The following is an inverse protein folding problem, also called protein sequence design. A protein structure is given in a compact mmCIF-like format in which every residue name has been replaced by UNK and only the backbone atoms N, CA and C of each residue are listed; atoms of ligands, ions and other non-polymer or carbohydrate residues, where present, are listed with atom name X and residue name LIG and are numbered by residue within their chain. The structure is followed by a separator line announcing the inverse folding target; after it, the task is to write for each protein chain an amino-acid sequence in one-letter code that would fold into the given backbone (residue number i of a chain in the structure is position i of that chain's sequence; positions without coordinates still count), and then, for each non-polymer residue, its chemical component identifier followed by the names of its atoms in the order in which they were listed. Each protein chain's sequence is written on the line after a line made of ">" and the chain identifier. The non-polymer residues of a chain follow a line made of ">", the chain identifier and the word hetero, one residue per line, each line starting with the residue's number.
data_IF_016684040666
#
_entry.id   IF_016684040666
#
_cell.length_a   1.000
_cell.length_b   1.000
_cell.length_c   1.000
_cell.angle_alpha   90.00
_cell.angle_beta   90.00
_cell.angle_gamma   90.00
#
_symmetry.space_group_name_H-M   'P 1'
#
loop_
_entity.id
_entity.type
_entity.pdbx_description
1 polymer ?
#
# COMPACT_ATOMS: atom_id res chain seq x y z
N UNK A 1 -15.53 -2.24 11.69
CA UNK A 1 -16.89 -2.68 13.01
C UNK A 1 -17.69 -2.84 11.46
N UNK A 2 -18.34 -1.75 10.36
CA UNK A 2 -18.51 -2.09 9.16
C UNK A 2 -19.22 -3.45 8.55
N UNK A 3 -18.34 -4.10 8.66
CA UNK A 3 -18.47 -5.22 7.57
C UNK A 3 -18.94 -6.60 8.58
N UNK A 4 -18.90 -6.49 9.69
CA UNK A 4 -19.59 -7.79 10.37
C UNK A 4 -21.28 -7.60 10.50
N UNK A 5 -21.36 -6.13 11.08
CA UNK A 5 -22.79 -5.36 10.97
C UNK A 5 -23.65 -5.35 9.33
N UNK A 6 -22.71 -5.19 8.55
CA UNK A 6 -23.43 -5.53 6.88
C UNK A 6 -23.99 -6.74 6.71
N UNK A 7 -22.53 -8.22 7.47
CA UNK A 7 -22.52 -9.15 6.93
C UNK A 7 -23.95 -9.71 7.84
N UNK A 8 -24.19 -9.42 9.09
CA UNK A 8 -25.75 -9.90 9.92
C UNK A 8 -26.62 -8.77 9.86
N UNK A 9 -26.92 -7.58 8.53
CA UNK A 9 -28.01 -7.00 8.29
C UNK A 9 -28.73 -7.58 7.14
N UNK A 10 -27.63 -8.16 6.13
CA UNK A 10 -27.59 -8.88 4.43
C UNK A 10 -27.84 -10.06 4.93
N UNK A 11 -27.66 -11.22 5.95
CA UNK A 11 -27.83 -12.05 6.23
C UNK A 11 -29.35 -12.03 7.35
N UNK A 12 -29.75 -11.29 7.95
CA UNK A 12 -30.93 -11.16 8.73
C UNK A 12 -31.89 -10.84 7.58
N UNK A 13 -31.57 -9.85 6.47
CA UNK A 13 -32.74 -9.48 5.45
C UNK A 13 -32.75 -10.48 4.22
N UNK A 14 -31.95 -11.70 4.21
CA UNK A 14 -32.98 -12.60 3.32
C UNK A 14 -33.27 -13.59 4.39
N UNK A 15 -34.81 -13.79 3.57
CA UNK A 15 -36.15 -14.45 4.13
C UNK A 15 -35.56 -15.82 4.19
N UNK A 16 -34.89 -16.55 5.08
CA UNK A 16 -34.35 -17.60 5.60
C UNK A 16 -35.03 -19.25 5.08
N UNK A 17 -36.30 -18.79 4.61
CA UNK A 17 -37.24 -19.97 4.02
C UNK A 17 -37.17 -21.01 3.17
N UNK A 18 -36.22 -20.65 2.13
CA UNK A 18 -35.67 -21.58 1.09
C UNK A 18 -34.36 -21.69 0.76
N UNK A 19 -33.46 -21.74 1.71
CA UNK A 19 -31.79 -21.84 1.40
C UNK A 19 -31.27 -23.02 1.79
N UNK A 20 -30.97 -23.43 0.64
CA UNK A 20 -30.19 -25.05 1.24
C UNK A 20 -29.58 -25.46 2.56
N UNK A 21 -29.81 -26.68 2.75
CA UNK A 21 -29.43 -26.67 4.37
C UNK A 21 -27.63 -26.71 4.35
N UNK A 22 -26.90 -26.82 3.43
CA UNK A 22 -25.47 -26.59 3.64
C UNK A 22 -25.10 -25.25 3.62
N UNK A 23 -25.65 -24.39 3.24
CA UNK A 23 -25.65 -22.64 3.20
C UNK A 23 -25.46 -21.95 4.32
N UNK A 24 -27.12 -22.82 4.72
CA UNK A 24 -27.62 -22.34 6.62
C UNK A 24 -25.96 -22.70 7.57
N UNK A 25 -25.97 -23.73 7.60
CA UNK A 25 -24.61 -24.11 8.17
C UNK A 25 -22.98 -23.76 7.48
N UNK A 26 -22.95 -22.80 6.40
CA UNK A 26 -21.77 -22.10 6.02
C UNK A 26 -21.63 -20.63 6.38
N UNK A 27 -23.30 -20.40 6.62
CA UNK A 27 -23.30 -19.33 7.34
C UNK A 27 -23.25 -19.16 8.33
N UNK A 28 -23.58 -19.62 9.70
CA UNK A 28 -23.46 -20.31 10.92
C UNK A 28 -22.07 -20.24 11.39
N UNK A 29 -21.69 -20.88 10.32
CA UNK A 29 -19.51 -21.33 10.83
C UNK A 29 -19.31 -20.01 10.42
N UNK A 30 -19.78 -19.19 9.30
CA UNK A 30 -19.20 -18.01 9.38
C UNK A 30 -19.57 -16.55 10.18
N UNK A 31 -20.90 -16.66 11.09
CA UNK A 31 -20.97 -15.99 12.26
C UNK A 31 -20.47 -16.58 13.16
N UNK A 32 -19.92 -17.62 13.47
CA UNK A 32 -18.97 -18.17 14.31
C UNK A 32 -17.74 -17.51 14.35
N UNK A 33 -17.01 -17.62 13.53
CA UNK A 33 -16.04 -17.25 13.11
C UNK A 33 -15.80 -15.82 12.97
N UNK A 34 -16.42 -15.16 12.87
CA UNK A 34 -16.69 -13.12 12.82
C UNK A 34 -16.51 -13.12 14.35
N UNK A 35 -17.63 -13.61 15.17
CA UNK A 35 -17.61 -13.54 16.37
C UNK A 35 -16.32 -13.74 17.23
N UNK A 36 -15.99 -14.96 16.60
CA UNK A 36 -14.22 -15.38 17.60
C UNK A 36 -13.45 -14.48 17.14
N UNK A 37 -13.38 -13.38 15.65
CA UNK A 37 -12.58 -12.66 15.53
C UNK A 37 -12.83 -11.43 16.57
N UNK A 38 -13.86 -10.94 16.17
CA UNK A 38 -14.38 -10.06 17.07
C UNK A 38 -13.68 -9.82 18.21
N UNK A 39 -13.79 -10.64 19.21
CA UNK A 39 -13.47 -10.66 20.77
C UNK A 39 -12.28 -10.81 20.60
N UNK A 40 -11.25 -11.44 19.95
CA UNK A 40 -9.80 -11.47 20.14
C UNK A 40 -9.30 -10.51 19.16
N UNK A 41 -9.60 -9.87 18.04
CA UNK A 41 -8.63 -8.65 17.45
C UNK A 41 -7.99 -7.47 18.06
N UNK A 42 -8.92 -7.21 19.20
CA UNK A 42 -8.05 -5.85 19.48
C UNK A 42 -6.65 -5.22 19.55
N UNK A 43 -6.65 -6.86 20.13
CA UNK A 43 -4.89 -6.98 21.02
C UNK A 43 -4.03 -7.79 19.86
N UNK A 44 -4.44 -8.72 18.99
CA UNK A 44 -3.82 -9.60 17.79
C UNK A 44 -3.56 -8.19 16.81
N UNK A 45 -4.25 -7.47 16.55
CA UNK A 45 -4.30 -6.13 15.09
C UNK A 45 -2.85 -5.11 15.35
N UNK A 46 -2.10 -5.07 16.57
CA UNK A 46 -0.66 -4.26 16.60
C UNK A 46 0.54 -5.57 16.73
N UNK A 47 0.28 -6.60 16.67
CA UNK A 47 0.80 -7.66 17.05
C UNK A 47 1.17 -8.24 15.56
N UNK A 48 3.57 -8.30 15.02
CA UNK A 48 3.98 -8.72 14.02
C UNK A 48 3.90 -10.23 14.33
N UNK A 49 4.50 -10.87 13.65
CA UNK A 49 4.45 -12.56 13.74
C UNK A 49 5.71 -12.66 14.06
N UNK A 50 6.60 -12.06 13.65
CA UNK A 50 8.37 -12.10 13.84
C UNK A 50 9.04 -11.12 14.20
N UNK A 51 7.89 -10.55 15.12
CA UNK A 51 8.62 -9.63 16.30
C UNK A 51 9.39 -10.28 17.41
N UNK A 52 10.16 -9.78 17.93
CA UNK A 52 11.37 -10.50 18.86
C UNK A 52 10.84 -9.45 20.59
N UNK A 53 11.27 -9.85 21.20
CA UNK A 53 12.29 -9.15 22.16
C UNK A 53 13.16 -8.02 22.44
N UNK A 54 13.48 -7.10 22.97
CA UNK A 54 14.94 -6.12 22.70
C UNK A 54 15.97 -7.26 23.55
N UNK A 55 16.75 -7.13 23.23
CA UNK A 55 18.11 -7.66 23.93
C UNK A 55 18.22 -6.49 24.62
N UNK A 56 19.09 -6.78 25.85
CA UNK A 56 19.22 -5.70 27.01
C UNK A 56 20.64 -4.64 26.75
N UNK A 57 20.47 -4.47 25.32
CA UNK A 57 21.55 -3.75 24.42
C UNK A 57 20.50 -2.43 23.73
N UNK A 58 19.41 -3.56 23.31
CA UNK A 58 18.36 -2.49 22.57
C UNK A 58 18.56 -2.72 21.22
N UNK A 59 18.45 -1.82 20.41
CA UNK A 59 18.25 -1.96 18.93
C UNK A 59 19.80 -2.20 17.89
N UNK A 60 20.59 -1.94 18.53
CA UNK A 60 22.18 -2.15 18.38
C UNK A 60 22.33 -3.25 18.79
N UNK A 61 22.23 -4.19 19.37
CA UNK A 61 22.02 -5.47 19.65
C UNK A 61 21.58 -6.37 18.70
N UNK A 62 20.95 -6.26 17.95
CA UNK A 62 19.93 -6.82 17.02
C UNK A 62 20.59 -7.34 15.94
N UNK A 63 20.68 -8.38 15.76
CA UNK A 63 21.87 -8.85 14.17
C UNK A 63 21.34 -8.41 12.97
N UNK A 64 22.57 -7.82 12.10
CA UNK A 64 22.34 -7.33 10.93
C UNK A 64 22.91 -8.17 10.13
N UNK A 65 22.25 -8.09 8.66
CA UNK A 65 22.78 -8.73 7.27
C UNK A 65 24.48 -8.76 7.23
N UNK A 66 25.17 -9.21 6.80
CA UNK A 66 26.93 -8.36 6.88
C UNK A 66 26.89 -7.55 6.21
N UNK A 67 27.86 -6.96 6.52
CA UNK A 67 28.32 -5.59 5.62
C UNK A 67 28.45 -5.87 4.42
N UNK A 68 29.02 -6.68 4.10
CA UNK A 68 29.66 -6.77 2.88
C UNK A 68 29.01 -7.20 1.64
N UNK A 69 27.70 -7.89 2.09
CA UNK A 69 26.34 -8.17 1.63
C UNK A 69 25.59 -6.81 1.10
N UNK A 70 25.40 -6.04 1.82
CA UNK A 70 24.99 -4.78 1.98
C UNK A 70 25.77 -3.52 0.88
N UNK A 71 26.69 -3.77 1.07
CA UNK A 71 27.63 -2.91 0.33
C UNK A 71 27.55 -3.25 -1.21
N UNK A 72 27.53 -4.64 -1.36
CA UNK A 72 27.52 -5.06 -2.83
C UNK A 72 26.18 -4.97 -3.44
N UNK A 73 25.05 -5.09 -2.20
CA UNK A 73 23.46 -4.91 -2.62
C UNK A 73 23.41 -3.11 -2.95
N UNK A 74 24.13 -2.09 -2.29
CA UNK A 74 24.22 -1.05 -2.62
C UNK A 74 24.87 -0.52 -3.27
N UNK A 75 25.80 -0.95 -4.04
CA UNK A 75 26.83 -0.98 -5.46
C UNK A 75 26.23 -1.28 -6.81
N UNK A 76 24.81 -1.99 -6.65
CA UNK A 76 24.08 -3.31 -7.70
C UNK A 76 23.01 -1.62 -7.66
N UNK A 77 22.34 -1.88 -6.94
CA UNK A 77 21.61 -0.35 -7.12
C UNK A 77 21.61 0.49 -7.99
N UNK A 78 23.11 1.16 -7.79
CA UNK A 78 23.51 2.08 -8.69
C UNK A 78 23.79 1.70 -10.00
N UNK A 79 23.63 0.47 -10.65
CA UNK A 79 24.29 -0.35 -11.69
C UNK A 79 22.73 -0.68 -12.16
N UNK A 80 22.09 -1.40 -11.79
CA UNK A 80 20.33 -2.23 -12.18
C UNK A 80 19.21 -1.54 -11.18
N UNK A 81 18.51 -0.44 -11.19
CA UNK A 81 17.60 0.11 -10.21
C UNK A 81 16.92 -0.72 -9.79
N UNK A 82 16.41 -1.27 -8.68
CA UNK A 82 16.11 -2.32 -7.70
C UNK A 82 14.02 -1.90 -8.24
N UNK A 83 13.01 -2.98 -8.83
CA UNK A 83 12.00 -2.65 -9.08
C UNK A 83 11.04 -2.56 -8.12
N UNK A 84 11.14 -3.61 -7.13
CA UNK A 84 10.31 -3.84 -5.56
C UNK A 84 10.62 -2.67 -4.68
N UNK A 85 11.93 -2.16 -4.76
CA UNK A 85 12.58 -1.11 -3.37
C UNK A 85 12.04 -0.02 -4.22
N UNK A 86 11.61 0.52 -5.85
CA UNK A 86 11.42 1.97 -6.11
C UNK A 86 9.65 1.88 -6.17
N UNK A 87 8.92 0.71 -6.19
CA UNK A 87 7.69 1.13 -5.75
C UNK A 87 7.36 0.92 -4.42
N UNK A 88 8.18 0.24 -3.29
CA UNK A 88 7.92 0.39 -1.93
C UNK A 88 8.43 1.65 -1.28
N UNK A 89 9.38 2.07 -2.18
CA UNK A 89 10.67 3.42 -1.56
C UNK A 89 11.26 4.08 -2.75
N UNK A 90 10.45 4.37 -3.47
CA UNK A 90 10.31 5.89 -4.90
C UNK A 90 11.03 7.27 -4.45
N UNK A 91 10.47 7.15 -2.44
CA UNK A 91 11.03 8.48 -1.55
C UNK A 91 12.29 8.19 -1.41
N UNK A 92 13.02 6.70 -1.53
CA UNK A 92 14.64 7.11 -0.79
C UNK A 92 15.55 7.26 -1.49
N UNK A 93 16.34 7.57 -1.61
CA UNK A 93 17.70 8.04 -2.80
C UNK A 93 18.93 6.60 -2.24
N UNK A 94 19.35 6.11 -2.76
CA UNK A 94 20.87 4.95 -2.53
C UNK A 94 21.53 5.91 -1.91
N UNK A 95 22.24 6.54 -2.12
CA UNK A 95 23.16 7.63 -1.33
C UNK A 95 22.68 7.81 0.21
N UNK A 96 22.02 8.18 -0.06
CA UNK A 96 21.14 8.20 1.40
C UNK A 96 20.52 7.17 2.03
N UNK A 97 20.52 6.12 1.43
CA UNK A 97 20.08 4.89 2.05
C UNK A 97 21.84 4.35 2.42
N UNK A 98 22.95 4.63 2.20
CA UNK A 98 24.37 4.25 2.01
C UNK A 98 24.61 4.61 3.66
N UNK A 99 24.15 6.20 3.54
CA UNK A 99 24.60 6.98 4.70
C UNK A 99 23.77 6.47 5.72
N UNK A 100 22.37 6.41 5.78
CA UNK A 100 21.60 5.52 7.24
C UNK A 100 22.10 4.27 7.33
N UNK A 101 22.78 3.27 6.49
CA UNK A 101 23.43 2.09 6.48
C UNK A 101 24.77 2.04 7.68
N UNK A 102 25.12 3.05 7.08
CA UNK A 102 26.98 3.94 7.98
C UNK A 102 26.60 3.91 9.27
N UNK A 103 25.75 4.98 9.18
CA UNK A 103 24.79 4.94 10.84
C UNK A 103 24.59 4.26 11.74
N UNK A 104 23.93 3.03 11.16
CA UNK A 104 23.53 1.97 11.80
C UNK A 104 24.52 0.91 11.97
N UNK A 105 25.80 0.49 11.43
CA UNK A 105 26.61 -0.33 10.98
C UNK A 105 27.86 0.12 11.67
N UNK A 106 28.26 1.48 11.84
CA UNK A 106 29.10 2.19 12.66
C UNK A 106 28.87 2.68 13.85
N UNK A 107 27.74 2.59 14.72
CA UNK A 107 27.02 2.73 15.58
C UNK A 107 28.23 2.64 16.64
N UNK A 108 28.37 3.50 17.58
CA UNK A 108 29.13 3.12 18.60
C UNK A 108 28.60 3.47 20.08
N UNK A 109 27.31 4.23 19.80
CA UNK A 109 26.75 4.64 21.26
C UNK A 109 25.25 4.24 20.64
N UNK A 110 23.94 5.26 20.48
CA UNK A 110 23.16 4.90 19.66
C UNK A 110 23.00 5.40 18.54
N UNK A 111 21.75 4.92 18.15
CA UNK A 111 21.42 5.59 16.54
C UNK A 111 19.65 5.47 16.73
N UNK A 112 18.66 6.68 15.98
CA UNK A 112 17.13 6.59 16.41
C UNK A 112 16.54 5.39 15.28
N UNK A 113 15.58 5.30 16.23
CA UNK A 113 14.66 3.99 15.98
C UNK A 113 14.10 4.33 14.26
N UNK A 114 13.93 5.48 13.97
CA UNK A 114 13.57 6.08 12.62
C UNK A 114 14.29 5.83 11.91
N UNK A 115 15.97 5.80 11.74
CA UNK A 115 17.39 5.63 10.80
C UNK A 115 17.21 4.14 10.97
N UNK A 116 17.10 3.08 11.82
CA UNK A 116 16.26 1.83 12.00
C UNK A 116 15.41 1.06 11.01
N UNK A 117 14.68 1.85 11.69
CA UNK A 117 13.12 1.40 10.32
C UNK A 117 13.45 1.24 8.91
N UNK A 118 13.78 2.52 8.72
CA UNK A 118 14.32 2.62 7.48
C UNK A 118 14.97 1.85 6.63
N UNK A 119 16.12 1.40 7.44
CA UNK A 119 17.53 0.93 7.16
C UNK A 119 16.86 -0.86 6.68
N UNK A 120 16.10 -0.98 7.88
CA UNK A 120 15.51 -2.44 7.84
C UNK A 120 14.60 -2.78 7.23
N UNK A 121 13.72 -1.45 6.21
CA UNK A 121 12.63 -1.90 5.70
C UNK A 121 13.25 -1.31 4.35
N UNK A 122 14.19 -0.89 3.73
CA UNK A 122 14.77 -0.74 2.93
C UNK A 122 15.20 -2.07 2.31
N UNK A 123 16.06 -2.49 3.36
CA UNK A 123 17.06 -3.86 3.22
C UNK A 123 16.25 -4.86 3.37
N UNK A 124 15.02 -5.27 3.43
CA UNK A 124 13.82 -6.20 3.28
C UNK A 124 13.53 -6.18 1.97
N UNK A 125 13.23 -5.16 1.54
CA UNK A 125 12.57 -5.14 0.08
C UNK A 125 13.88 -5.27 -1.11
N UNK A 126 15.26 -4.72 -0.80
CA UNK A 126 16.23 -4.82 -1.54
C UNK A 126 16.70 -6.38 -1.52
N UNK A 127 16.66 -7.38 -0.34
CA UNK A 127 16.89 -8.59 -0.74
C UNK A 127 15.96 -9.44 -0.84
N UNK A 128 14.64 -9.18 -0.57
CA UNK A 128 13.40 -10.18 -1.29
C UNK A 128 13.29 -9.94 -3.08
N UNK A 129 14.20 -8.91 -3.50
CA UNK A 129 14.35 -8.36 -4.99
C UNK A 129 15.25 -9.91 -5.19
N UNK A 130 16.64 -9.31 -4.22
CA UNK A 130 17.74 -10.47 -4.91
C UNK A 130 17.27 -11.82 -4.62
N UNK A 131 16.82 -12.12 -3.89
CA UNK A 131 15.96 -13.64 -3.57
C UNK A 131 15.34 -14.05 -4.47
N UNK A 132 14.35 -13.22 -5.22
CA UNK A 132 13.61 -13.57 -6.71
C UNK A 132 14.85 -13.19 -7.82
N UNK A 133 15.67 -12.72 -7.77
CA UNK A 133 16.26 -13.10 -9.15
C UNK A 133 18.04 -13.99 -8.95
N UNK A 134 17.90 -14.82 -7.71
CA UNK A 134 18.89 -15.74 -7.60
C UNK A 134 18.30 -16.81 -8.06
N UNK A 135 18.67 -17.36 -9.39
CA UNK A 135 18.98 -18.46 -9.83
C UNK A 135 19.42 -19.75 -9.30
N UNK A 136 20.43 -19.26 -8.67
CA UNK A 136 20.67 -20.33 -7.47
C UNK A 136 20.27 -21.00 -6.51
N UNK A 137 20.28 -21.91 -5.69
CA UNK A 137 19.24 -22.28 -4.61
C UNK A 137 20.09 -21.98 -3.15
N UNK A 138 21.42 -21.96 -2.98
CA UNK A 138 21.95 -21.30 -2.10
C UNK A 138 22.19 -19.86 -1.75
N UNK A 139 22.25 -19.29 -2.99
CA UNK A 139 22.29 -17.64 -2.79
C UNK A 139 20.92 -17.49 -2.64
N UNK A 140 20.06 -17.74 -3.31
CA UNK A 140 18.24 -17.33 -2.73
C UNK A 140 18.43 -17.59 -1.52
N UNK A 141 18.61 -18.65 -0.75
CA UNK A 141 18.55 -19.20 0.96
C UNK A 141 19.20 -18.15 1.45
N UNK A 142 20.10 -17.86 1.12
CA UNK A 142 21.32 -16.94 1.69
C UNK A 142 20.43 -15.49 1.37
N UNK A 143 19.82 -14.94 0.58
CA UNK A 143 18.99 -13.90 0.61
C UNK A 143 18.01 -13.67 1.17
N UNK A 144 17.32 -14.85 1.15
CA UNK A 144 16.20 -15.09 2.05
C UNK A 144 16.17 -14.90 3.45
N UNK A 145 17.55 -15.04 4.10
CA UNK A 145 17.82 -15.44 5.38
C UNK A 145 18.19 -13.61 5.90
N UNK A 146 18.94 -12.92 5.13
CA UNK A 146 19.15 -11.61 4.90
C UNK A 146 17.56 -10.84 4.79
N UNK A 147 16.94 -11.12 4.24
CA UNK A 147 15.09 -10.63 4.43
C UNK A 147 14.83 -10.84 5.22
N UNK A 148 14.68 -11.59 6.05
CA UNK A 148 14.19 -12.43 7.44
C UNK A 148 14.67 -11.78 8.29
N UNK A 149 16.12 -11.97 8.74
CA UNK A 149 16.67 -10.84 9.62
C UNK A 149 16.02 -9.27 9.56
N UNK A 150 16.21 -8.63 8.40
CA UNK A 150 15.50 -7.25 8.04
C UNK A 150 14.05 -6.86 8.73
N UNK A 151 13.40 -7.93 8.10
CA UNK A 151 11.80 -8.75 8.64
C UNK A 151 11.43 -8.74 10.21
N UNK A 152 12.18 -9.24 10.62
CA UNK A 152 12.06 -9.13 12.04
C UNK A 152 12.66 -8.27 12.87
N UNK A 153 13.27 -7.32 12.65
CA UNK A 153 14.62 -6.01 13.37
C UNK A 153 13.03 -5.17 13.14
N UNK A 154 13.05 -4.91 11.83
CA UNK A 154 11.29 -3.77 11.38
C UNK A 154 10.30 -4.25 12.18
N UNK A 155 9.56 -5.45 12.17
CA UNK A 155 8.76 -5.59 13.13
C UNK A 155 8.39 -5.76 14.37
N UNK A 156 10.08 -5.97 15.10
CA UNK A 156 10.32 -5.55 16.82
C UNK A 156 10.41 -4.30 17.05
N UNK A 157 11.10 -3.11 16.01
CA UNK A 157 11.10 -1.89 16.23
C UNK A 157 9.77 -1.27 16.27
N UNK A 158 8.96 -2.07 15.41
CA UNK A 158 7.28 -1.05 15.34
C UNK A 158 6.44 -1.20 16.13
N UNK A 159 6.97 -2.69 16.71
CA UNK A 159 6.23 -2.73 17.92
C UNK A 159 6.29 -1.40 19.53
N UNK A 160 7.82 -1.09 19.29
CA UNK A 160 8.38 -0.43 20.10
C UNK A 160 8.43 1.43 19.91
N UNK A 161 8.39 1.48 18.61
CA UNK A 161 7.97 2.61 18.06
C UNK A 161 6.70 3.93 18.78
N UNK A 162 7.55 5.15 19.69
CA UNK A 162 6.57 6.07 19.80
C UNK A 162 5.66 6.88 19.19
N UNK A 163 4.74 6.06 18.70
CA UNK A 163 3.64 7.78 18.03
C UNK A 163 3.92 9.00 17.93
N UNK A 164 4.64 9.43 19.16
CA UNK A 164 5.04 10.76 19.17
C UNK A 164 6.38 11.15 19.20
N UNK A 165 6.37 11.14 17.23
CA UNK A 165 7.63 11.32 16.79
C UNK A 165 7.79 12.64 16.47
N UNK A 166 9.37 13.29 16.46
CA UNK A 166 8.93 14.30 15.80
C UNK A 166 8.82 15.08 14.17
N UNK A 167 8.07 16.13 14.52
CA UNK A 167 8.38 16.48 12.73
C UNK A 167 9.36 16.89 12.02
N UNK A 168 9.52 15.62 11.40
CA UNK A 168 11.13 15.92 10.30
C UNK A 168 10.67 14.96 9.66
N UNK A 169 12.09 15.26 8.39
CA UNK A 169 11.84 14.25 7.14
C UNK A 169 12.01 12.55 7.62
N UNK A 170 13.00 12.56 8.18
CA UNK A 170 13.13 10.96 8.53
C UNK A 170 12.31 10.14 9.37
N UNK A 171 11.28 11.00 10.27
CA UNK A 171 9.77 10.54 10.92
C UNK A 171 8.77 10.27 9.63
N UNK A 172 8.90 10.90 9.04
CA UNK A 172 7.93 10.93 7.63
C UNK A 172 8.20 9.53 7.18
N UNK A 173 9.65 9.70 6.17
CA UNK A 173 10.17 8.22 5.80
C UNK A 173 9.83 7.01 6.41
N UNK A 174 10.28 6.98 7.60
CA UNK A 174 9.94 5.73 8.84
C UNK A 174 8.54 5.05 8.88
N UNK A 175 7.80 6.51 8.63
CA UNK A 175 6.17 6.06 9.07
C UNK A 175 5.35 5.61 8.04
N UNK A 176 6.08 6.20 6.47
CA UNK A 176 5.51 5.33 5.35
C UNK A 176 6.61 3.64 5.04
N UNK A 177 7.89 3.80 5.23
CA UNK A 177 7.86 2.49 5.25
C UNK A 177 7.49 1.60 6.32
N UNK A 178 6.98 2.00 7.92
CA UNK A 178 5.94 1.44 8.16
C UNK A 178 4.50 1.09 7.71
N UNK A 179 4.18 2.05 7.03
CA UNK A 179 2.51 1.89 6.85
C UNK A 179 2.40 1.25 5.63
N UNK A 180 3.70 1.18 4.68
CA UNK A 180 3.56 -0.02 3.28
C UNK A 180 4.16 -1.27 3.97
N UNK A 181 4.82 -1.15 4.17
CA UNK A 181 5.54 -2.59 5.16
C UNK A 181 3.94 -3.21 5.83
N UNK A 182 2.90 -2.57 7.09
CA UNK A 182 1.68 -2.77 7.37
C UNK A 182 1.26 -3.14 6.37
N UNK A 183 0.98 -2.64 5.17
CA UNK A 183 0.06 -2.78 4.20
C UNK A 183 0.74 -4.37 3.73
N UNK A 184 1.77 -4.55 3.48
CA UNK A 184 2.24 -5.75 2.61
C UNK A 184 2.12 -7.15 3.74
N UNK A 185 1.61 -6.89 5.01
CA UNK A 185 1.64 -7.85 5.61
C UNK A 185 0.48 -8.07 6.21
N UNK A 186 -0.62 -7.24 5.42
CA UNK A 186 -2.17 -7.37 6.09
C UNK A 186 -2.76 -6.99 6.99
N UNK A 187 -1.99 -5.74 7.29
CA UNK A 187 -2.41 -5.27 9.37
C UNK A 187 -2.83 -3.45 8.95
N UNK A 188 -3.98 -3.50 8.35
CA UNK A 188 -4.94 -2.37 7.77
C UNK A 188 -5.04 -1.47 8.81
N UNK A 189 -4.98 -2.18 10.20
CA UNK A 189 -5.34 -1.16 11.10
C UNK A 189 -3.82 -0.36 11.64
N UNK A 190 -2.80 -0.80 11.48
CA UNK A 190 -1.22 -0.56 12.19
C UNK A 190 -0.68 0.50 10.52
N UNK A 191 -1.44 0.20 9.77
CA UNK A 191 -0.83 0.98 8.52
C UNK A 191 -2.08 2.46 8.20
N UNK A 192 -2.98 2.26 8.76
CA UNK A 192 -3.59 3.56 8.80
C UNK A 192 -3.38 4.80 10.09
N UNK A 193 -2.83 3.40 11.14
CA UNK A 193 -2.35 4.50 12.56
C UNK A 193 -0.80 5.10 12.01
N UNK A 194 0.09 4.31 11.28
CA UNK A 194 1.25 4.44 10.45
C UNK A 194 0.86 6.00 9.72
N UNK A 195 -0.02 5.68 8.59
CA UNK A 195 -0.41 6.78 7.59
C UNK A 195 -0.99 7.88 8.32
N UNK A 196 -1.75 7.53 9.27
CA UNK A 196 -2.73 8.71 9.85
C UNK A 196 -1.24 10.06 10.51
N UNK A 197 -0.60 8.69 11.24
CA UNK A 197 0.65 9.88 11.98
C UNK A 197 1.52 10.61 10.87
N UNK A 198 1.92 10.47 9.75
CA UNK A 198 2.57 10.76 8.59
C UNK A 198 1.83 11.89 8.62
N UNK A 199 0.40 11.56 8.28
CA UNK A 199 -0.19 12.63 7.49
C UNK A 199 -0.06 14.26 8.09
N UNK A 200 -0.41 13.70 9.61
CA UNK A 200 -0.27 14.70 11.05
C UNK A 200 1.03 15.34 10.63
N UNK A 201 2.53 14.94 10.06
CA UNK A 201 3.46 15.51 10.32
C UNK A 201 3.72 16.05 9.46
N UNK A 202 3.21 15.38 7.92
CA UNK A 202 3.29 16.11 6.72
C UNK A 202 2.34 17.69 6.81
N UNK A 203 1.32 17.74 7.58
CA UNK A 203 0.87 18.87 7.68
C UNK A 203 0.89 19.68 8.20
N UNK A 204 2.31 19.44 9.81
CA UNK A 204 2.49 20.45 10.49
C UNK A 204 3.72 21.05 9.92
N UNK A 205 4.64 20.17 8.71
CA UNK A 205 5.61 20.95 7.89
C UNK A 205 4.89 21.71 6.92
N UNK A 206 4.00 21.78 6.74
CA UNK A 206 3.21 22.30 5.61
C UNK A 206 3.60 21.66 4.48
N UNK A 207 3.83 20.03 4.27
CA UNK A 207 4.63 19.59 2.80
C UNK A 207 3.30 19.38 2.04
N UNK A 208 2.18 19.94 2.25
CA UNK A 208 0.59 20.01 1.78
C UNK A 208 0.97 21.06 0.70
N UNK A 209 1.91 22.29 1.06
CA UNK A 209 1.71 23.41 0.81
C UNK A 209 2.55 24.49 -0.49
N UNK A 210 2.16 24.31 -1.73
CA UNK A 210 3.45 25.35 -2.46
C UNK A 210 4.31 25.97 -2.12
N UNK A 211 3.79 26.50 -1.28
CA UNK A 211 4.85 27.82 -0.52
C UNK A 211 5.75 27.35 0.15
N UNK A 212 5.94 25.81 0.99
CA UNK A 212 7.15 25.64 1.17
C UNK A 212 7.91 24.87 0.51
N UNK A 213 7.29 24.57 -0.95
CA UNK A 213 8.27 23.76 -1.63
C UNK A 213 9.32 25.01 -2.55
N UNK A 214 8.81 26.27 -2.44
CA UNK A 214 9.21 27.46 -3.53
C UNK A 214 10.44 28.32 -2.16
N UNK A 215 10.34 27.23 -1.29
CA UNK A 215 11.32 28.18 0.27
C UNK A 215 13.25 28.41 -0.78
N UNK A 216 13.81 29.07 -0.19
CA UNK A 216 15.47 29.25 -0.81
C UNK A 216 16.10 28.05 -0.73
N UNK A 217 15.85 27.04 0.12
CA UNK A 217 16.51 25.82 0.40
C UNK A 217 15.99 24.63 -0.53
N UNK A 218 15.03 25.16 -1.32
CA UNK A 218 14.55 23.74 -2.22
C UNK A 218 15.11 23.66 -3.57
N UNK A 219 16.57 22.39 -3.43
CA UNK A 219 16.86 21.89 -4.29
C UNK A 219 16.13 21.77 -5.73
N UNK A 220 16.52 20.77 -6.92
CA UNK A 220 15.55 20.33 -7.43
C UNK A 220 16.15 19.06 -7.30
N UNK A 221 16.38 18.52 -6.10
CA UNK A 221 15.51 17.17 -5.01
C UNK A 221 14.64 17.01 -3.96
N UNK A 222 13.60 18.22 -3.87
CA UNK A 222 12.81 18.28 -2.88
C UNK A 222 12.24 17.31 -2.54
N UNK A 223 12.19 16.22 -1.49
CA UNK A 223 11.60 15.22 -1.34
C UNK A 223 10.23 15.33 -1.15
N UNK A 224 9.96 16.29 -0.33
CA UNK A 224 8.64 16.88 0.76
C UNK A 224 7.70 16.75 0.12
N UNK A 225 7.06 16.98 -1.27
CA UNK A 225 6.17 16.87 -2.41
C UNK A 225 5.98 15.50 -2.46
N UNK A 226 7.53 14.61 -2.69
CA UNK A 226 6.98 13.45 -3.36
C UNK A 226 6.58 12.50 -1.41
N UNK A 227 7.60 12.61 -0.06
CA UNK A 227 6.63 12.24 0.94
C UNK A 227 5.20 12.75 0.74
N UNK A 228 4.71 14.09 0.59
CA UNK A 228 3.28 13.86 0.78
C UNK A 228 2.54 13.46 0.49
N UNK A 229 2.62 13.09 -0.98
CA UNK A 229 2.00 12.61 -2.12
C UNK A 229 1.59 10.63 -1.82
N UNK A 230 3.01 10.26 -0.97
CA UNK A 230 3.06 8.52 -0.72
C UNK A 230 2.20 9.13 0.55
N UNK A 231 1.72 9.47 1.21
CA UNK A 231 1.33 9.42 2.29
C UNK A 231 -0.51 9.71 2.01
N UNK A 232 -0.43 11.05 1.27
CA UNK A 232 -1.82 10.84 0.41
C UNK A 232 -2.42 9.86 0.00
N UNK A 233 -1.43 8.96 -0.86
CA UNK A 233 -2.28 7.59 -1.75
C UNK A 233 -2.78 6.84 -0.79
N UNK A 234 -1.81 6.51 0.45
CA UNK A 234 -1.72 5.71 0.82
C UNK A 234 -3.47 5.76 2.33
N UNK A 235 -3.45 7.11 2.56
CA UNK A 235 -4.53 7.60 3.37
C UNK A 235 -5.91 7.37 2.68
N UNK A 236 -5.79 7.77 1.30
CA UNK A 236 -6.88 7.91 0.57
C UNK A 236 -7.49 6.50 0.31
N UNK A 237 -6.40 5.37 -0.08
CA UNK A 237 -6.62 3.68 -0.70
C UNK A 237 -7.18 3.15 0.31
N UNK A 238 -6.63 3.41 1.76
CA UNK A 238 -6.94 2.86 3.19
C UNK A 238 -8.27 3.09 3.61
N UNK A 239 -8.72 4.83 3.26
CA UNK A 239 -10.28 5.16 3.48
C UNK A 239 -11.21 4.36 2.80
N UNK A 240 -10.74 4.25 1.63
CA UNK A 240 -12.19 3.51 1.05
C UNK A 240 -11.61 2.02 1.42
N UNK A 241 -11.03 1.32 1.72
CA UNK A 241 -10.89 -0.07 1.79
C UNK A 241 -11.21 -0.71 3.72
N UNK A 242 -11.37 0.56 4.66
CA UNK A 242 -11.54 0.42 5.62
C UNK A 242 -13.07 1.24 6.57
N UNK A 243 -13.40 1.67 5.30
CA UNK A 243 -14.52 2.47 5.53
C UNK A 243 -14.33 3.45 6.57
N UNK A 244 -13.13 4.62 6.38
CA UNK A 244 -12.63 5.31 7.49
C UNK A 244 -12.69 6.32 6.51
N UNK A 245 -12.88 7.58 7.38
CA UNK A 245 -12.65 9.10 6.69
C UNK A 245 -11.02 9.50 6.75
N UNK A 246 -10.87 9.51 5.41
CA UNK A 246 -9.44 9.89 4.86
C UNK A 246 -8.88 11.59 6.13
N UNK A 247 -7.16 11.32 6.53
CA UNK A 247 -7.58 12.40 7.51
C UNK A 247 -7.12 13.80 6.92
N UNK A 248 -6.80 13.65 5.43
CA UNK A 248 -5.71 14.60 4.58
C UNK A 248 -7.37 15.29 3.68
N UNK A 249 -7.87 16.18 3.83
CA UNK A 249 -8.77 17.05 3.65
C UNK A 249 -8.10 17.93 2.10
N UNK A 250 -8.57 17.14 1.04
CA UNK A 250 -8.11 18.03 -0.55
C UNK A 250 -8.43 19.11 -0.58
N UNK A 251 -9.37 19.84 0.18
CA UNK A 251 -9.66 21.49 -0.24
C UNK A 251 -8.26 22.25 0.55
N UNK A 252 -7.31 21.66 1.34
CA UNK A 252 -6.01 22.49 2.43
C UNK A 252 -4.98 22.01 1.48
N UNK A 253 -4.97 21.39 0.40
CA UNK A 253 -3.66 20.79 -0.59
C UNK A 253 -3.60 22.08 -1.94
N UNK A 254 -2.67 22.49 -1.86
CA UNK A 254 -2.29 23.74 -2.87
C UNK A 254 -0.65 23.25 -3.87
N UNK A 255 -0.32 21.42 -3.46
CA UNK A 255 0.73 21.02 -4.23
C UNK A 255 -0.07 20.63 -5.94
N UNK A 256 0.66 20.71 -6.89
CA UNK A 256 0.13 20.44 -7.89
C UNK A 256 -0.09 18.99 -7.59
N UNK A 257 -1.18 18.46 -8.68
CA UNK A 257 -1.72 16.80 -8.62
C UNK A 257 -0.91 16.03 -9.49
N UNK A 258 0.99 16.47 -9.64
CA UNK A 258 1.54 15.77 -10.71
C UNK A 258 3.09 15.74 -10.04
N UNK A 259 3.98 14.68 -10.20
CA UNK A 259 5.09 14.40 -9.54
C UNK A 259 5.95 14.25 -11.07
N UNK A 260 6.67 15.43 -10.76
CA UNK A 260 7.52 15.82 -12.32
C UNK A 260 9.17 14.74 -11.98
N UNK A 261 9.60 14.88 -10.91
CA UNK A 261 10.71 14.08 -10.40
C UNK A 261 10.55 13.25 -9.28
N UNK A 262 11.38 12.11 -9.32
CA UNK A 262 11.52 11.23 -7.73
C UNK A 262 12.78 10.86 -7.92
N UNK A 263 13.18 10.36 -6.53
CA UNK A 263 14.34 10.04 -6.27
C UNK A 263 14.93 8.70 -6.75
N UNK A 264 14.37 8.17 -7.51
CA UNK A 264 14.59 6.83 -8.38
C UNK A 264 14.84 7.02 -9.86
N UNK A 265 15.03 6.67 -11.06
CA UNK A 265 15.17 7.17 -12.21
C UNK A 265 13.55 6.96 -13.03
N UNK A 266 13.61 7.77 -13.83
CA UNK A 266 12.66 7.73 -15.01
C UNK A 266 11.78 6.31 -15.14
N UNK A 267 10.36 6.04 -15.28
CA UNK A 267 9.48 6.16 -15.39
C UNK A 267 8.53 6.80 -14.47
N UNK A 268 9.02 6.88 -12.74
CA UNK A 268 7.73 7.16 -11.86
C UNK A 268 7.06 7.92 -11.61
N UNK A 269 7.71 9.48 -11.98
CA UNK A 269 6.81 10.34 -11.79
C UNK A 269 5.42 10.19 -12.53
N UNK A 270 5.36 9.89 -13.75
CA UNK A 270 3.95 9.40 -14.20
C UNK A 270 3.45 8.64 -13.90
N UNK A 271 4.08 7.48 -13.12
CA UNK A 271 3.45 6.34 -12.24
C UNK A 271 2.62 7.00 -11.41
N UNK A 272 3.60 7.69 -10.13
CA UNK A 272 2.96 8.53 -9.15
C UNK A 272 1.67 9.59 -9.56
N UNK A 273 1.93 10.35 -10.56
CA UNK A 273 1.18 10.85 -10.78
C UNK A 273 -0.47 10.42 -10.97
N UNK A 274 -0.22 9.16 -11.82
CA UNK A 274 -1.26 8.25 -11.94
C UNK A 274 -2.24 7.57 -10.84
N UNK A 275 -1.32 7.11 -9.81
CA UNK A 275 -1.70 7.00 -8.64
C UNK A 275 -2.28 7.50 -7.95
N UNK A 276 -2.25 9.36 -8.00
CA UNK A 276 -2.59 10.34 -6.96
C UNK A 276 -3.96 10.30 -7.88
N UNK A 277 -3.92 10.43 -9.31
CA UNK A 277 -4.96 10.82 -9.41
C UNK A 277 -6.17 9.59 -8.95
N UNK A 278 -5.77 8.50 -9.38
CA UNK A 278 -6.53 7.27 -8.64
C UNK A 278 -7.25 7.61 -7.26
N UNK A 279 -6.27 7.91 -6.44
CA UNK A 279 -6.39 7.75 -4.88
C UNK A 279 -7.05 9.27 -4.93
N UNK A 280 -7.77 10.23 -5.69
CA UNK A 280 -8.56 10.49 -5.71
C UNK A 280 -10.31 10.76 -6.28
N UNK A 281 -9.79 9.40 -7.24
CA UNK A 281 -11.08 9.00 -7.26
C UNK A 281 -11.57 7.98 -6.11
N UNK A 282 -10.29 7.18 -5.94
CA UNK A 282 -11.08 6.28 -4.49
C UNK A 282 -11.44 6.66 -3.28
N UNK A 283 -10.94 7.69 -2.71
CA UNK A 283 -11.50 9.44 -1.61
C UNK A 283 -12.91 9.66 -2.40
N UNK A 284 -13.15 9.85 -3.43
CA UNK A 284 -14.67 10.32 -3.93
C UNK A 284 -15.86 9.44 -3.75
N UNK A 285 -15.40 7.82 -4.14
CA UNK A 285 -15.96 6.96 -4.12
C UNK A 285 -16.47 6.66 -2.62
N UNK A 286 -15.59 6.51 -1.75
CA UNK A 286 -15.63 6.11 -0.54
C UNK A 286 -17.16 7.73 0.37
N UNK A 287 -16.18 9.21 0.08
CA UNK A 287 -17.07 9.83 0.40
C UNK A 287 -18.45 10.06 -0.06
N UNK A 288 -18.44 9.85 -1.05
CA UNK A 288 -20.02 9.75 -2.29
C UNK A 288 -20.52 9.14 -2.67
N UNK A 289 -20.65 7.63 -1.85
CA UNK A 289 -21.60 6.77 -2.15
C UNK A 289 -21.04 5.97 -0.77
N UNK A 290 -20.47 5.98 0.29
CA UNK A 290 -20.16 4.60 0.78
C UNK A 290 -19.75 5.40 2.53
N UNK A 291 -19.47 7.09 2.70
CA UNK A 291 -19.67 7.30 3.99
C UNK A 291 -21.05 7.27 4.52
N UNK A 292 -21.35 7.43 5.57
CA UNK A 292 -22.62 7.82 6.16
C UNK A 292 -23.10 8.97 5.69
N UNK A 293 -22.87 10.01 5.39
CA UNK A 293 -23.31 10.64 4.35
C UNK A 293 -24.33 10.36 3.01
N UNK A 294 -23.17 9.95 2.50
CA UNK A 294 -23.51 9.42 1.20
C UNK A 294 -24.99 8.34 1.37
N UNK A 295 -24.61 7.32 2.56
CA UNK A 295 -25.55 6.42 2.38
C UNK A 295 -27.18 6.81 2.61
N UNK A 296 -27.45 7.87 3.55
CA UNK A 296 -28.49 8.48 3.60
C UNK A 296 -29.13 9.34 2.42
N UNK A 297 -28.06 9.56 1.49
CA UNK A 297 -28.68 10.52 0.02
C UNK A 297 -29.74 9.53 -0.57
N UNK A 298 -30.64 10.05 -1.52
CA UNK A 298 -31.64 9.73 -2.53
C UNK A 298 -31.16 8.05 -2.87
N UNK A 299 -31.79 7.87 -3.85
CA UNK A 299 -31.94 6.48 -4.99
C UNK A 299 -30.86 7.38 -6.38
N UNK A 300 -31.97 8.53 -6.71
CA UNK A 300 -31.58 9.02 -7.15
C UNK A 300 -29.96 9.78 -7.47
N UNK A 301 -30.25 10.69 -6.17
CA UNK A 301 -28.46 11.49 -6.32
C UNK A 301 -27.46 9.79 -6.12
N UNK A 302 -27.65 8.73 -5.72
CA UNK A 302 -26.39 7.69 -5.88
C UNK A 302 -26.50 7.33 -7.33
N UNK A 303 -27.45 7.49 -7.91
CA UNK A 303 -27.45 7.10 -9.28
C UNK A 303 -26.28 8.17 -10.41
N UNK A 304 -26.85 9.18 -9.71
CA UNK A 304 -25.71 10.36 -10.45
C UNK A 304 -24.73 9.87 -10.37
N UNK A 305 -24.55 9.96 -8.99
CA UNK A 305 -23.21 10.34 -8.69
C UNK A 305 -22.41 8.58 -9.10
N UNK A 306 -22.90 7.41 -9.10
CA UNK A 306 -22.20 6.39 -9.31
C UNK A 306 -21.71 7.05 -11.22
N UNK A 307 -22.89 7.37 -12.17
CA UNK A 307 -22.22 7.19 -13.12
C UNK A 307 -21.75 8.54 -13.77
N UNK A 308 -21.43 9.63 -12.78
CA UNK A 308 -20.49 10.55 -12.59
C UNK A 308 -19.16 10.02 -12.37
N UNK A 309 -19.03 9.19 -11.20
CA UNK A 309 -17.60 8.40 -11.08
C UNK A 309 -17.27 7.65 -12.23
N UNK A 310 -17.94 6.98 -12.55
CA UNK A 310 -17.80 5.59 -13.32
C UNK A 310 -17.21 6.50 -15.23
N UNK A 311 -17.52 7.43 -15.43
CA UNK A 311 -17.13 7.75 -16.33
C UNK A 311 -15.59 8.44 -16.17
N UNK A 312 -15.28 9.47 -14.86
CA UNK A 312 -14.29 9.55 -14.44
C UNK A 312 -13.56 8.34 -14.45
N UNK A 313 -13.78 6.87 -14.15
CA UNK A 313 -12.74 6.03 -13.16
C UNK A 313 -12.53 5.71 -14.63
N UNK A 314 -12.99 5.32 -15.89
CA UNK A 314 -12.87 4.81 -17.45
C UNK A 314 -11.84 5.58 -18.19
N UNK A 315 -12.00 7.29 -17.81
CA UNK A 315 -10.96 7.79 -18.16
C UNK A 315 -9.53 7.88 -17.56
N UNK A 316 -9.66 7.70 -16.55
CA UNK A 316 -8.08 7.50 -15.91
C UNK A 316 -7.80 5.94 -16.35
N UNK A 317 -8.39 5.00 -16.37
CA UNK A 317 -8.14 3.72 -16.98
C UNK A 317 -7.57 4.28 -18.65
N UNK A 318 -8.65 4.58 -19.48
CA UNK A 318 -7.77 4.60 -20.58
C UNK A 318 -6.23 5.30 -20.70
N UNK A 319 -6.17 6.85 -19.62
CA UNK A 319 -5.08 6.77 -19.74
C UNK A 319 -3.71 6.66 -18.82
N UNK A 320 -4.14 5.73 -17.91
CA UNK A 320 -2.96 5.03 -17.40
C UNK A 320 -2.73 3.45 -17.81
N UNK A 321 -3.69 3.17 -19.23
CA UNK A 321 -3.14 1.98 -20.34
C UNK A 321 -1.76 2.74 -21.05
N UNK A 322 -2.22 3.99 -21.57
CA UNK A 322 -1.07 4.66 -22.32
C UNK A 322 -0.13 4.71 -21.73
N UNK A 323 -0.23 5.37 -19.96
CA UNK A 323 1.35 5.73 -18.90
C UNK A 323 2.32 4.45 -18.78
N UNK A 324 1.10 3.41 -18.75
CA UNK A 324 1.51 1.79 -18.74
C UNK A 324 2.66 0.80 -20.07
N UNK A 325 1.83 2.13 -20.60
CA UNK A 325 2.94 1.02 -21.92
C UNK A 325 4.60 1.70 -22.38
N UNK A 326 4.08 3.29 -22.37
CA UNK A 326 5.40 4.16 -22.01
C UNK A 326 6.67 3.63 -20.93
N UNK A 327 5.41 3.80 -19.54
CA UNK A 327 6.74 3.23 -18.82
C UNK A 327 7.17 1.53 -18.88
N UNK A 328 6.20 0.95 -19.26
CA UNK A 328 7.04 -0.73 -19.89
C UNK A 328 8.34 -0.41 -20.77
N UNK A 329 7.94 0.70 -22.03
CA UNK A 329 9.34 0.88 -22.68
C UNK A 329 10.31 1.05 -22.10
N UNK A 330 10.21 1.68 -21.15
CA UNK A 330 11.44 2.69 -20.33
C UNK A 330 11.86 1.95 -19.15
N UNK A 331 11.33 1.48 -18.71
CA UNK A 331 11.46 0.21 -17.70
C UNK A 331 12.70 -0.64 -18.47
N UNK A 332 12.27 -1.37 -20.09
CA UNK A 332 13.13 -2.38 -20.57
C UNK A 332 14.28 -1.69 -20.91
N UNK A 333 14.55 -0.21 -21.67
CA UNK A 333 15.25 0.11 -21.82
C UNK A 333 16.29 0.48 -20.53
N UNK A 334 15.89 0.57 -19.41
CA UNK A 334 16.74 0.39 -18.19
C UNK A 334 17.29 -0.80 -17.48
N UNK A 335 16.61 -2.19 -18.66
CA UNK A 335 17.25 -3.67 -17.43
C UNK A 335 16.32 -3.58 -16.61
N UNK A 336 15.61 -3.13 -15.90
CA UNK A 336 14.73 -3.20 -14.88
C UNK A 336 13.99 -4.26 -15.02
N UNK A 337 13.67 -4.61 -13.62
CA UNK A 337 12.93 -6.13 -13.00
C UNK A 337 11.70 -6.25 -13.60
N UNK A 338 11.63 -7.44 -14.47
CA UNK A 338 10.66 -8.15 -14.45
C UNK A 338 9.52 -7.84 -14.07
N UNK A 339 9.30 -8.36 -12.15
CA UNK A 339 8.32 -8.02 -11.30
C UNK A 339 7.72 -6.49 -11.53
N UNK A 340 8.20 -5.47 -12.21
CA UNK A 340 7.35 -4.65 -12.35
C UNK A 340 6.35 -4.53 -13.21
N UNK A 341 6.77 -5.26 -14.40
CA UNK A 341 5.46 -5.52 -15.36
C UNK A 341 4.59 -5.86 -14.25
N UNK A 342 4.29 -7.31 -13.42
CA UNK A 342 3.19 -7.66 -12.73
C UNK A 342 2.94 -6.79 -12.07
N UNK A 343 3.69 -5.63 -11.07
CA UNK A 343 2.47 -4.53 -9.99
C UNK A 343 2.44 -3.54 -11.11
N UNK A 344 2.27 -3.58 -12.54
CA UNK A 344 1.95 -2.58 -13.34
C UNK A 344 0.46 -3.23 -13.62
N UNK A 345 0.75 -4.67 -13.82
CA UNK A 345 -0.83 -5.10 -14.69
C UNK A 345 -1.72 -5.46 -12.77
N UNK A 346 -1.04 -5.05 -11.81
CA UNK A 346 -1.61 -4.87 -10.65
C UNK A 346 -2.35 -3.45 -10.48
N UNK A 347 -2.34 -2.42 -10.78
CA UNK A 347 -3.05 -1.35 -11.14
C UNK A 347 -4.08 -1.45 -12.04
N UNK A 348 -4.36 -2.32 -12.91
CA UNK A 348 -5.56 -2.52 -13.86
C UNK A 348 -6.39 -3.34 -12.68
N UNK A 349 -5.82 -4.19 -11.94
CA UNK A 349 -6.91 -4.73 -10.89
C UNK A 349 -7.77 -3.54 -9.88
N UNK A 350 -6.27 -2.99 -9.35
CA UNK A 350 -6.80 -1.59 -8.33
C UNK A 350 -8.22 -0.85 -9.19
N UNK A 351 -7.94 -0.61 -10.75
CA UNK A 351 -8.75 0.16 -11.45
C UNK A 351 -10.43 -0.61 -11.19
N UNK A 352 -10.15 -2.04 -11.95
CA UNK A 352 -11.89 -2.73 -12.19
C UNK A 352 -12.33 -3.29 -10.31
N UNK A 353 -11.30 -2.90 -9.32
CA UNK A 353 -11.63 -2.90 -8.19
C UNK A 353 -12.61 -1.85 -7.70
N UNK A 354 -11.93 -0.62 -7.91
CA UNK A 354 -12.49 0.55 -7.59
C UNK A 354 -14.18 0.87 -8.52
N UNK A 355 -13.79 0.09 -9.83
CA UNK A 355 -15.31 0.29 -11.09
C UNK A 355 -15.98 -0.59 -10.09
N UNK A 356 -15.83 -1.42 -9.53
CA UNK A 356 -16.73 -2.76 -9.13
C UNK A 356 -17.34 -1.79 -7.84
N UNK A 357 -16.28 -1.40 -7.37
CA UNK A 357 -17.61 -0.54 -5.99
C UNK A 357 -18.17 1.06 -6.32
N UNK A 358 -18.24 1.45 -7.69
CA UNK A 358 -18.64 2.08 -7.59
C UNK A 358 -20.05 1.53 -8.70
N UNK A 359 -19.98 0.59 -9.17
CA UNK A 359 -21.26 -0.17 -9.51
C UNK A 359 -22.22 -0.88 -8.56
N UNK A 360 -21.37 -0.92 -7.33
CA UNK A 360 -21.79 -1.69 -6.26
C UNK A 360 -22.96 -0.81 -5.55
N UNK A 361 -22.61 0.35 -5.81
CA UNK A 361 -23.64 1.20 -5.03
C UNK A 361 -24.95 1.54 -5.60
N UNK A 362 -25.23 0.76 -6.97
CA UNK A 362 -26.51 1.20 -8.37
C UNK A 362 -27.37 -0.13 -7.24
N UNK A 363 -28.70 0.82 -7.56
CA UNK A 363 -30.03 -0.24 -6.39
C UNK A 363 -30.18 -1.30 -7.74
N UNK A 364 -30.36 -2.41 -7.61
CA UNK A 364 -30.90 -3.81 -7.89
C UNK A 364 -32.01 -3.31 -8.88
N UNK A 365 -32.09 -3.89 -9.95
CA UNK A 365 -32.81 -4.20 -11.22
C UNK A 365 -34.22 -4.50 -10.74
N UNK A 366 -35.53 -3.78 -11.06
CA UNK A 366 -36.84 -4.48 -10.94
C UNK A 366 -36.50 -5.96 -11.15
N UNK A 367 -37.00 -6.61 -10.26
CA UNK A 367 -37.38 -8.07 -10.65
C UNK A 367 -36.08 -8.91 -10.56
N UNK A 368 -35.20 -8.05 -10.32
CA UNK A 368 -33.64 -9.03 -10.19
C UNK A 368 -33.33 -10.03 -9.00
N UNK A 369 -32.99 -11.03 -9.42
CA UNK A 369 -32.71 -12.45 -8.79
C UNK A 369 -31.21 -12.11 -7.93
N UNK A 370 -30.66 -11.17 -8.07
CA UNK A 370 -29.47 -10.38 -7.04
C UNK A 370 -29.45 -9.05 -6.70
N UNK A 371 -28.67 -8.61 -5.98
CA UNK A 371 -28.83 -7.54 -5.36
C UNK A 371 -27.93 -6.38 -6.19
N UNK A 372 -26.85 -7.03 -7.10
CA UNK A 372 -26.49 -6.46 -7.65
C UNK A 372 -26.57 -5.97 -9.19
N UNK A 373 -26.28 -4.86 -9.32
CA UNK A 373 -26.39 -4.58 -11.65
C UNK A 373 -25.55 -5.60 -12.12
N UNK A 374 -25.97 -6.04 -13.34
CA UNK A 374 -24.77 -6.94 -14.43
C UNK A 374 -23.82 -5.92 -14.42
N UNK A 375 -24.02 -4.60 -14.46
CA UNK A 375 -22.51 -4.00 -15.09
C UNK A 375 -21.40 -4.11 -13.63
N UNK A 376 -21.99 -4.19 -12.55
CA UNK A 376 -21.19 -4.67 -11.06
C UNK A 376 -21.02 -6.55 -10.88
N UNK A 377 -21.80 -7.20 -12.07
CA UNK A 377 -21.15 -8.85 -11.90
C UNK A 377 -20.01 -8.70 -12.61
N UNK A 378 -20.13 -7.93 -14.02
CA UNK A 378 -19.50 -7.79 -15.00
C UNK A 378 -17.88 -7.75 -15.08
N UNK A 379 -17.81 -6.80 -14.36
CA UNK A 379 -16.52 -5.65 -13.67
C UNK A 379 -16.28 -6.61 -12.50
N UNK A 380 -16.74 -7.36 -11.55
CA UNK A 380 -15.99 -8.27 -10.60
C UNK A 380 -15.92 -9.54 -11.00
N UNK A 381 -16.53 -10.05 -12.20
CA UNK A 381 -15.62 -11.11 -12.87
C UNK A 381 -14.43 -10.87 -13.43
N UNK A 382 -14.58 -9.63 -14.50
CA UNK A 382 -13.38 -9.45 -14.62
C UNK A 382 -12.12 -9.21 -13.74
N UNK A 383 -12.25 -8.32 -12.94
CA UNK A 383 -11.48 -7.89 -11.43
C UNK A 383 -10.93 -9.69 -11.47
N UNK A 384 -11.64 -10.28 -11.13
CA UNK A 384 -11.65 -11.97 -10.67
C UNK A 384 -10.50 -12.88 -11.71
N UNK A 385 -11.18 -12.68 -12.31
CA UNK A 385 -9.90 -12.87 -13.35
C UNK A 385 -8.83 -12.37 -14.03
N UNK A 386 -8.49 -11.42 -14.17
CA UNK A 386 -6.85 -10.39 -13.38
C UNK A 386 -6.63 -10.94 -12.76
N UNK A 387 -7.35 -10.76 -11.32
CA UNK A 387 -6.50 -11.14 -10.50
C UNK A 387 -6.01 -13.30 -10.64
N UNK A 388 -6.60 -13.91 -11.07
CA UNK A 388 -6.28 -15.17 -10.92
C UNK A 388 -4.78 -14.88 -12.44
N UNK A 389 -4.99 -14.14 -13.04
CA UNK A 389 -4.24 -14.43 -14.28
C UNK A 389 -2.47 -14.16 -13.73
N UNK A 390 -2.44 -12.87 -12.90
CA UNK A 390 -1.59 -12.40 -12.52
C UNK A 390 -0.83 -13.57 -11.54
N UNK A 391 -1.94 -14.14 -10.38
CA UNK A 391 -1.62 -14.82 -9.19
C UNK A 391 -0.98 -16.64 -10.22
N UNK A 392 -1.37 -16.93 -11.34
CA UNK A 392 -0.71 -17.69 -12.41
C UNK A 392 1.11 -17.32 -12.78
N UNK A 393 0.61 -16.30 -13.24
CA UNK A 393 2.49 -15.84 -13.43
C UNK A 393 3.45 -15.89 -12.04
N UNK A 394 2.71 -15.12 -11.22
CA UNK A 394 3.28 -15.44 -9.78
C UNK A 394 3.77 -16.80 -9.41
N UNK A 395 3.29 -17.73 -9.75
CA UNK A 395 3.00 -19.41 -9.18
C UNK A 395 4.03 -19.69 -10.20
N UNK A 396 4.31 -19.03 -11.45
CA UNK A 396 5.08 -19.63 -12.35
C UNK A 396 6.46 -19.08 -12.20
N UNK A 397 6.93 -17.92 -11.41
CA UNK A 397 7.72 -17.06 -11.17
C UNK A 397 8.27 -17.69 -9.98
N UNK A 398 7.81 -18.14 -8.93
CA UNK A 398 8.08 -18.31 -7.61
C UNK A 398 7.32 -18.11 -6.28
N UNK A 399 6.98 -18.99 -5.68
CA UNK A 399 6.30 -18.77 -4.26
C UNK A 399 6.52 -17.95 -3.65
N UNK A 400 7.54 -16.78 -3.58
CA UNK A 400 7.51 -15.61 -2.92
C UNK A 400 6.76 -14.41 -2.94
N UNK A 401 6.67 -14.15 -4.23
CA UNK A 401 5.87 -13.15 -4.86
C UNK A 401 4.64 -12.82 -4.54
N UNK A 402 3.75 -14.05 -4.16
CA UNK A 402 2.55 -14.61 -3.69
C UNK A 402 2.64 -12.84 -2.51
N UNK A 403 4.19 -12.82 -1.47
CA UNK A 403 3.84 -11.86 -0.82
C UNK A 403 3.29 -10.19 -0.85
N UNK A 404 3.98 -9.94 -2.22
CA UNK A 404 3.69 -8.15 -3.03
C UNK A 404 2.61 -8.09 -3.42
N UNK A 405 2.28 -9.02 -4.48
CA UNK A 405 0.94 -9.18 -5.00
C UNK A 405 -0.50 -9.11 -4.59
N UNK A 406 -0.29 -10.09 -3.03
CA UNK A 406 -1.40 -10.68 -2.64
C UNK A 406 -1.67 -9.33 -1.66
N UNK A 407 -1.23 -8.02 -1.58
CA UNK A 407 -1.66 -7.07 -0.63
C UNK A 407 -2.21 -5.76 -1.60
N UNK A 408 -3.26 -6.14 -2.34
CA UNK A 408 -4.07 -5.20 -1.98
C UNK A 408 -4.95 -4.79 -2.96
#
# INVERSE_FOLDING_TARGET
>A
MFASEFIEDAVQRTSLHDVPPNIHAALSSLRQIVSMQNKVSSNRDFRFRTQQSLPPGGLPDLPMPPMNAVVALLKHMKSSPPGIFSIACSFLDVDDLAELCRRVYFCTDTFADTTFIIVNGALFYLFMERAYHATEAPAREEFERYQHTCQTNLETTLVCLPLILPAKVESIEALLVAAVYAVDVSKASLAWLFTSTAASLCQTLGYHRISQTRSASAGPRDIKPLLFWHVYMLDKTLSLRTGRASVIQDWDITLPRRVDNTMVADPWGAVITMWIQQSEIQHRVYEQLYSPLALNQSQEERVETVRRLETEQKSIMAAASHVREQVLFGLKALNASSILDLHLRGDELTFQSTLTLIYRALPAPDGSPTRFSQECIETARFATQLHLECMQRIAEEGRHLKAVYIHW
#
